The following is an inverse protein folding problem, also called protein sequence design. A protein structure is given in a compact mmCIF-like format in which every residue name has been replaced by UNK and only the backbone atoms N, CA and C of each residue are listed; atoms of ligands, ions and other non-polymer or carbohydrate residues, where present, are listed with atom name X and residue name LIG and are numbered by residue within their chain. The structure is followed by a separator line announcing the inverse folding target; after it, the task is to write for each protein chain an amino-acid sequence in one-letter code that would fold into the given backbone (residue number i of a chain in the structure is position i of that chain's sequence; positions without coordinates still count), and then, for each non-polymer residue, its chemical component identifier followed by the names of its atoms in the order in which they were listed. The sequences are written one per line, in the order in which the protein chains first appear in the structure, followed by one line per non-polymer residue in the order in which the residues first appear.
data_IF_559432966552
#
_entry.id   IF_559432966552
#
_cell.length_a   1.000
_cell.length_b   1.000
_cell.length_c   1.000
_cell.angle_alpha   90.00
_cell.angle_beta   90.00
_cell.angle_gamma   90.00
#
_symmetry.space_group_name_H-M   'P 1'
#
loop_
_entity.id
_entity.type
_entity.pdbx_description
1 polymer ?
#
# COMPACT_ATOMS: atom_id res chain seq x y z
N UNK A 1 8.65 -4.37 -19.57
CA UNK A 1 10.25 -4.96 -19.54
C UNK A 1 10.72 -5.46 -18.18
N UNK A 2 10.98 -6.54 -18.24
CA UNK A 2 11.11 -7.94 -17.34
C UNK A 2 12.82 -7.19 -16.56
N UNK A 3 12.82 -7.36 -15.24
CA UNK A 3 14.36 -7.47 -14.71
C UNK A 3 14.06 -9.20 -14.34
N UNK A 4 14.92 -10.23 -15.14
CA UNK A 4 15.00 -11.51 -15.01
C UNK A 4 15.97 -11.39 -13.76
N UNK A 5 15.00 -11.69 -12.57
CA UNK A 5 15.63 -12.38 -11.46
C UNK A 5 15.98 -13.73 -10.87
N UNK A 6 17.07 -13.95 -11.26
CA UNK A 6 17.43 -15.38 -10.67
C UNK A 6 17.51 -15.53 -9.17
N UNK A 7 16.75 -16.11 -8.56
CA UNK A 7 16.04 -16.42 -7.13
C UNK A 7 17.15 -15.88 -5.90
N UNK A 8 17.28 -14.75 -5.10
CA UNK A 8 17.56 -14.66 -4.19
C UNK A 8 18.86 -13.83 -3.67
N UNK A 9 19.03 -13.51 -4.99
CA UNK A 9 20.70 -12.93 -4.78
C UNK A 9 20.80 -11.46 -5.38
N UNK A 10 19.66 -11.23 -6.04
CA UNK A 10 19.44 -9.55 -6.39
C UNK A 10 19.75 -8.64 -5.05
N UNK A 11 20.78 -8.20 -4.57
CA UNK A 11 20.44 -7.09 -3.62
C UNK A 11 20.14 -5.23 -3.68
N UNK A 12 20.57 -5.33 -4.84
CA UNK A 12 20.76 -4.06 -5.60
C UNK A 12 20.90 -4.33 -7.19
N UNK A 13 20.05 -2.93 -7.90
CA UNK A 13 20.27 -3.13 -9.36
C UNK A 13 20.03 -1.72 -9.21
N UNK A 14 21.00 -1.02 -10.62
CA UNK A 14 21.28 -0.04 -11.11
C UNK A 14 20.46 0.56 -12.19
N UNK A 15 19.14 0.85 -12.37
CA UNK A 15 17.98 1.21 -13.09
C UNK A 15 17.04 3.02 -13.13
N UNK A 16 18.55 3.24 -12.41
CA UNK A 16 18.25 5.23 -12.23
C UNK A 16 18.38 6.09 -13.24
N UNK A 17 19.06 5.30 -14.45
CA UNK A 17 19.24 5.97 -15.68
C UNK A 17 18.31 5.36 -16.91
N UNK A 18 17.16 4.75 -16.72
CA UNK A 18 16.85 3.95 -17.62
C UNK A 18 15.66 5.30 -17.96
N UNK A 19 15.34 5.21 -19.72
CA UNK A 19 14.39 6.34 -19.85
C UNK A 19 13.07 5.20 -19.65
N UNK A 20 12.45 5.48 -18.96
CA UNK A 20 10.76 5.35 -18.91
C UNK A 20 10.01 5.88 -19.57
N UNK A 21 10.18 7.31 -20.17
CA UNK A 21 9.22 8.09 -20.98
C UNK A 21 8.11 7.31 -21.71
N UNK A 22 8.37 6.27 -22.23
CA UNK A 22 7.62 5.53 -23.02
C UNK A 22 7.01 3.99 -22.92
N UNK A 23 7.48 4.04 -21.37
CA UNK A 23 6.77 2.40 -20.43
C UNK A 23 5.40 3.05 -20.09
N UNK A 24 4.51 1.36 -20.45
CA UNK A 24 3.14 1.78 -20.74
C UNK A 24 2.57 0.60 -19.63
N UNK A 25 3.66 0.00 -18.74
CA UNK A 25 3.15 -1.28 -18.12
C UNK A 25 4.46 -1.13 -17.57
N UNK A 26 4.75 -1.34 -15.98
CA UNK A 26 5.47 -1.59 -15.16
C UNK A 26 4.98 -2.70 -14.51
N UNK A 27 4.40 -3.65 -14.65
CA UNK A 27 4.16 -4.77 -13.82
C UNK A 27 5.28 -6.12 -13.94
N UNK A 28 5.24 -6.80 -12.88
CA UNK A 28 6.46 -7.84 -12.00
C UNK A 28 7.79 -6.74 -12.33
N UNK A 29 8.15 -6.19 -12.39
CA UNK A 29 9.33 -5.58 -13.03
C UNK A 29 10.91 -6.26 -11.77
N UNK A 30 10.11 -6.55 -10.57
CA UNK A 30 10.81 -6.71 -9.44
C UNK A 30 10.43 -7.66 -8.30
N UNK A 31 8.98 -8.64 -9.19
CA UNK A 31 8.48 -9.72 -8.64
C UNK A 31 9.73 -10.68 -8.22
N UNK A 32 9.86 -11.01 -6.87
CA UNK A 32 10.29 -12.24 -6.69
C UNK A 32 11.78 -11.66 -6.13
N UNK A 33 12.20 -10.45 -6.34
CA UNK A 33 13.20 -9.90 -5.81
C UNK A 33 13.58 -9.89 -4.01
N UNK A 34 13.79 -11.23 -3.61
CA UNK A 34 13.48 -11.02 -2.07
C UNK A 34 15.06 -10.93 -1.80
N UNK A 35 15.89 -10.86 -1.87
CA UNK A 35 17.18 -10.22 -1.59
C UNK A 35 17.37 -8.62 -1.83
N UNK A 36 16.56 -8.01 -2.51
CA UNK A 36 16.93 -6.48 -2.88
C UNK A 36 16.26 -5.79 -1.44
N UNK A 37 17.06 -4.99 -1.31
CA UNK A 37 16.98 -4.21 -0.25
C UNK A 37 16.57 -2.27 0.18
N UNK A 38 16.53 -2.12 -1.40
CA UNK A 38 16.26 -0.81 -2.16
C UNK A 38 16.81 -0.43 -3.66
N UNK A 39 15.86 -0.06 -3.96
CA UNK A 39 16.15 0.27 -5.41
C UNK A 39 15.54 1.71 -5.77
N UNK A 40 16.54 2.61 -6.17
CA UNK A 40 16.08 3.89 -6.99
C UNK A 40 15.46 3.85 -8.31
N UNK A 41 14.36 4.21 -8.00
CA UNK A 41 13.24 4.47 -9.34
C UNK A 41 12.66 5.85 -9.27
N UNK A 42 13.34 6.94 -8.33
CA UNK A 42 12.60 8.61 -8.18
C UNK A 42 12.67 9.24 -9.50
N UNK A 43 13.37 9.15 -10.52
CA UNK A 43 13.71 9.73 -11.96
C UNK A 43 13.04 8.74 -12.74
N UNK A 44 11.93 7.76 -12.44
CA UNK A 44 11.26 7.07 -13.28
C UNK A 44 10.15 8.26 -13.94
N UNK A 45 9.90 8.34 -15.05
CA UNK A 45 8.73 9.07 -15.75
C UNK A 45 7.46 8.19 -15.64
N UNK A 46 6.70 7.84 -14.70
CA UNK A 46 5.49 7.05 -14.99
C UNK A 46 3.98 7.42 -15.50
N UNK A 47 4.12 8.71 -16.11
CA UNK A 47 3.13 9.50 -16.50
C UNK A 47 2.07 8.79 -17.46
N UNK A 48 2.54 7.53 -18.37
CA UNK A 48 2.01 6.78 -19.54
C UNK A 48 1.64 5.52 -18.75
N UNK A 49 2.34 5.31 -17.34
CA UNK A 49 1.46 4.19 -16.98
C UNK A 49 0.64 3.52 -16.63
N UNK A 50 0.05 2.67 -16.84
CA UNK A 50 -1.83 1.85 -16.96
C UNK A 50 -1.41 0.89 -15.80
N UNK A 51 -0.48 0.12 -16.02
CA UNK A 51 -0.30 -1.38 -14.86
C UNK A 51 1.33 -1.22 -14.50
N UNK A 52 1.15 -1.63 -13.04
CA UNK A 52 1.78 -1.49 -11.81
C UNK A 52 1.63 -2.38 -10.90
N UNK A 53 1.11 -3.44 -11.32
CA UNK A 53 0.49 -4.72 -10.37
C UNK A 53 1.87 -5.26 -10.61
N UNK A 54 1.95 -6.29 -9.41
CA UNK A 54 2.54 -7.36 -8.84
C UNK A 54 4.26 -6.47 -8.80
N UNK A 55 4.05 -5.56 -9.01
CA UNK A 55 5.44 -4.70 -9.37
C UNK A 55 7.10 -5.20 -7.84
N UNK A 56 6.46 -5.08 -6.82
CA UNK A 56 7.88 -5.73 -6.09
C UNK A 56 6.77 -6.58 -5.22
N UNK A 57 5.81 -7.77 -5.65
CA UNK A 57 5.73 -9.10 -5.19
C UNK A 57 6.63 -9.64 -4.83
N UNK A 58 6.77 -10.09 -2.92
CA UNK A 58 7.59 -11.35 -2.97
C UNK A 58 8.60 -10.08 -2.73
N UNK A 59 9.47 -8.85 -2.90
CA UNK A 59 10.46 -8.85 -2.79
C UNK A 59 10.95 -8.32 -0.99
N UNK A 60 10.65 -9.48 -0.67
CA UNK A 60 10.39 -9.40 1.28
C UNK A 60 11.90 -8.64 1.81
N UNK A 61 13.21 -8.24 1.55
CA UNK A 61 14.06 -7.98 1.57
C UNK A 61 13.99 -6.61 1.68
N UNK A 62 12.99 -5.85 1.06
CA UNK A 62 12.89 -4.28 0.54
C UNK A 62 12.47 -3.82 2.04
N UNK A 63 13.25 -2.55 2.27
CA UNK A 63 13.10 -1.72 3.29
C UNK A 63 12.37 -0.85 2.78
N UNK A 64 12.86 -0.01 1.88
CA UNK A 64 12.04 1.18 1.49
C UNK A 64 12.14 0.91 0.11
N UNK A 65 11.24 2.10 -0.50
CA UNK A 65 11.23 2.62 -1.41
C UNK A 65 10.82 3.79 -2.13
N UNK A 66 11.37 4.52 -2.83
CA UNK A 66 10.53 6.04 -3.29
C UNK A 66 10.36 6.03 -4.29
N UNK A 67 8.80 6.26 -4.11
CA UNK A 67 8.11 6.42 -5.21
C UNK A 67 6.77 7.42 -5.27
N UNK A 68 7.32 8.27 -4.21
CA UNK A 68 6.13 9.72 -3.74
C UNK A 68 6.02 10.50 -4.93
N UNK A 69 7.29 10.59 -5.86
CA UNK A 69 7.30 11.07 -7.04
C UNK A 69 6.56 10.81 -8.33
N UNK A 70 6.18 9.74 -8.15
CA UNK A 70 5.38 8.62 -9.16
C UNK A 70 3.98 9.46 -10.00
N UNK A 71 3.74 9.98 -10.75
CA UNK A 71 2.15 10.14 -11.74
C UNK A 71 1.78 8.90 -12.17
N UNK A 72 0.70 8.46 -10.86
CA UNK A 72 -0.38 7.74 -10.79
C UNK A 72 -1.46 7.31 -11.75
N UNK A 73 -1.72 8.94 -12.65
CA UNK A 73 -2.62 9.33 -12.71
C UNK A 73 -3.72 8.70 -13.48
N UNK A 74 -2.96 7.92 -14.53
CA UNK A 74 -3.57 7.02 -15.76
C UNK A 74 -3.49 5.32 -15.41
N UNK A 75 -3.03 5.35 -13.84
CA UNK A 75 -3.15 3.84 -13.64
C UNK A 75 -4.56 3.23 -13.03
N UNK A 76 -4.54 2.08 -14.26
CA UNK A 76 -5.66 1.32 -13.90
C UNK A 76 -5.63 0.00 -13.11
N UNK A 77 -4.72 -0.67 -12.62
CA UNK A 77 -4.32 -1.50 -11.93
C UNK A 77 -3.20 -1.45 -10.78
N UNK A 78 -2.95 -1.91 -9.95
CA UNK A 78 -2.17 -2.08 -8.96
C UNK A 78 -2.45 -3.18 -8.16
N UNK A 79 -2.45 -4.35 -8.71
CA UNK A 79 -3.14 -5.40 -7.64
C UNK A 79 -1.72 -6.19 -7.28
N UNK A 80 -1.70 -6.42 -6.04
CA UNK A 80 -0.43 -7.34 -5.26
C UNK A 80 0.85 -6.80 -6.21
N UNK A 81 0.69 -4.73 -5.51
CA UNK A 81 1.86 -4.58 -6.09
C UNK A 81 2.88 -4.45 -4.49
N UNK A 82 2.73 -4.90 -3.73
CA UNK A 82 3.53 -4.51 -2.33
C UNK A 82 3.00 -5.93 -1.64
N UNK A 83 2.55 -6.68 -2.29
CA UNK A 83 1.80 -8.24 -1.71
C UNK A 83 3.60 -8.94 -1.24
N UNK A 84 3.92 -9.35 0.34
CA UNK A 84 4.99 -9.84 0.57
C UNK A 84 6.25 -9.27 0.70
N UNK A 85 5.98 -8.21 0.75
CA UNK A 85 7.15 -7.18 0.39
C UNK A 85 7.16 -7.05 2.37
N UNK A 86 8.09 -8.04 2.90
CA UNK A 86 7.65 -8.23 4.50
C UNK A 86 9.05 -7.17 5.04
N UNK A 87 10.10 -6.96 4.25
CA UNK A 87 10.51 -5.81 5.01
C UNK A 87 10.42 -4.48 5.15
N UNK A 88 9.32 -4.06 4.20
CA UNK A 88 8.58 -3.04 4.15
C UNK A 88 7.92 -2.29 4.78
N UNK A 89 8.62 -1.10 5.98
CA UNK A 89 8.24 -0.73 7.38
C UNK A 89 7.29 0.78 6.70
N UNK A 90 7.81 1.34 6.04
CA UNK A 90 7.06 2.01 5.63
C UNK A 90 6.78 2.65 3.80
N UNK A 91 5.97 3.58 3.28
CA UNK A 91 5.99 3.68 1.62
C UNK A 91 5.11 4.50 1.03
N UNK A 92 5.75 5.89 0.83
CA UNK A 92 5.28 7.07 0.29
C UNK A 92 4.14 6.97 -0.83
N UNK A 93 2.48 6.58 -0.67
CA UNK A 93 1.84 6.46 -1.55
C UNK A 93 0.91 7.39 -1.67
N UNK A 94 1.04 8.61 -0.74
CA UNK A 94 0.21 9.50 0.14
C UNK A 94 -0.06 10.48 -1.19
N UNK A 95 0.92 10.84 -2.19
CA UNK A 95 0.22 12.14 -3.56
C UNK A 95 -0.03 11.64 -4.84
N UNK A 96 0.26 10.01 -4.60
CA UNK A 96 -0.49 9.45 -5.75
C UNK A 96 -1.92 9.70 -6.40
N UNK A 97 -2.81 9.89 -7.39
CA UNK A 97 -3.62 10.03 -7.53
C UNK A 97 -4.31 8.25 -8.32
N UNK A 98 -5.28 8.02 -7.53
CA UNK A 98 -5.44 6.62 -8.17
C UNK A 98 -6.97 6.60 -8.58
N UNK A 99 -7.49 7.91 -8.92
CA UNK A 99 -8.79 7.98 -9.22
C UNK A 99 -9.30 7.09 -10.45
N UNK A 100 -8.67 6.60 -11.29
CA UNK A 100 -8.54 5.59 -12.18
C UNK A 100 -8.09 4.20 -12.15
N UNK A 101 -7.53 4.04 -10.70
CA UNK A 101 -7.84 2.44 -10.25
C UNK A 101 -8.77 2.09 -9.99
N UNK A 102 -9.25 1.20 -11.06
CA UNK A 102 -10.14 -0.21 -10.92
C UNK A 102 -9.79 -1.12 -10.11
N UNK A 103 -8.82 -1.31 -9.25
CA UNK A 103 -8.34 -2.99 -8.99
C UNK A 103 -6.96 -2.63 -8.35
N UNK A 104 -7.32 -2.96 -7.01
CA UNK A 104 -5.90 -2.83 -5.99
C UNK A 104 -5.49 -4.06 -4.91
N UNK A 105 -6.27 -5.48 -5.51
CA UNK A 105 -6.56 -6.34 -4.85
C UNK A 105 -5.21 -7.19 -3.91
N UNK A 106 -5.16 -7.62 -2.69
CA UNK A 106 -4.20 -8.04 -2.64
C UNK A 106 -2.79 -6.87 -2.14
N UNK A 107 -2.80 -5.93 -2.31
CA UNK A 107 -1.75 -4.72 -2.50
C UNK A 107 -0.51 -4.84 -1.74
N UNK A 108 -1.11 -4.68 -0.17
CA UNK A 108 -0.40 -4.85 0.66
C UNK A 108 -0.28 -6.79 1.62
N UNK A 109 -0.90 -7.44 1.02
CA UNK A 109 -1.17 -8.88 1.64
C UNK A 109 0.35 -8.76 1.97
N UNK A 110 0.28 -9.59 3.31
CA UNK A 110 1.22 -10.44 3.66
C UNK A 110 2.61 -8.79 3.99
N UNK A 111 2.43 -7.94 3.52
CA UNK A 111 3.18 -6.95 4.48
C UNK A 111 3.65 -6.77 5.41
N UNK A 112 3.75 -7.67 6.13
CA UNK A 112 4.05 -7.85 7.71
C UNK A 112 4.94 -7.13 8.29
N UNK A 113 5.87 -5.72 8.04
CA UNK A 113 6.68 -5.02 8.46
C UNK A 113 5.61 -3.87 8.27
N UNK A 114 4.77 -3.62 7.58
CA UNK A 114 3.96 -2.22 6.91
C UNK A 114 3.48 -1.46 8.38
N UNK A 115 3.94 -0.17 9.31
CA UNK A 115 3.31 -0.07 10.19
C UNK A 115 2.48 1.08 9.90
N UNK A 116 2.26 1.56 9.17
CA UNK A 116 1.79 2.78 8.42
C UNK A 116 1.17 3.52 7.06
N UNK A 117 0.37 3.38 6.93
CA UNK A 117 0.23 3.92 5.20
C UNK A 117 -1.31 4.46 5.46
N UNK A 118 -0.23 5.90 4.49
CA UNK A 118 -1.06 7.26 3.94
C UNK A 118 -1.87 7.51 2.74
N UNK A 119 -3.16 6.94 2.64
CA UNK A 119 -3.93 7.09 1.64
C UNK A 119 -4.86 8.33 1.62
N UNK A 120 -4.59 9.63 2.01
CA UNK A 120 -5.40 10.44 2.13
C UNK A 120 -5.52 11.21 1.14
N UNK A 121 -5.04 11.36 0.13
CA UNK A 121 -5.44 11.73 -1.65
C UNK A 121 -5.87 10.74 -2.01
N UNK A 122 -6.42 9.63 -1.87
CA UNK A 122 -6.90 8.54 -2.07
C UNK A 122 -8.36 8.86 -2.60
N UNK A 123 -9.11 8.41 -3.94
CA UNK A 123 -10.25 8.52 -4.30
C UNK A 123 -10.89 7.44 -4.80
N UNK A 124 -11.06 6.35 -3.88
CA UNK A 124 -11.57 5.11 -4.05
C UNK A 124 -12.87 4.87 -4.73
N UNK A 125 -14.06 5.88 -5.84
CA UNK A 125 -15.08 6.02 -6.17
C UNK A 125 -15.01 4.80 -7.43
N UNK A 126 -13.58 5.02 -8.56
CA UNK A 126 -13.93 3.79 -9.00
C UNK A 126 -13.27 2.15 -8.76
N UNK A 127 -12.70 2.11 -7.76
CA UNK A 127 -11.97 1.25 -7.38
C UNK A 127 -12.97 -0.39 -6.54
N UNK A 128 -13.05 -1.16 -7.30
CA UNK A 128 -14.51 -2.36 -7.75
C UNK A 128 -13.61 -3.23 -6.62
N UNK A 129 -12.47 -3.68 -6.41
CA UNK A 129 -11.66 -4.19 -5.44
C UNK A 129 -10.76 -3.99 -4.65
N UNK A 130 -10.74 -4.28 -3.03
CA UNK A 130 -9.69 -4.11 -2.41
C UNK A 130 -9.48 -5.77 -1.46
N UNK A 131 -9.81 -6.50 -1.87
CA UNK A 131 -10.13 -7.58 -1.44
C UNK A 131 -8.79 -8.29 -1.33
N UNK A 132 -8.30 -8.80 0.20
CA UNK A 132 -7.57 -9.12 0.75
C UNK A 132 -6.52 -8.33 0.92
N UNK A 133 -6.35 -6.75 0.70
CA UNK A 133 -5.70 -5.56 0.50
C UNK A 133 -4.64 -5.86 1.63
N UNK A 134 -5.06 -6.07 3.21
CA UNK A 134 -4.18 -5.86 3.76
C UNK A 134 -4.12 -7.08 4.81
N UNK A 135 -4.60 -8.71 4.64
CA UNK A 135 -4.38 -9.83 5.03
C UNK A 135 -3.30 -9.77 5.45
N UNK A 136 -2.66 -10.57 6.91
CA UNK A 136 -1.18 -10.54 7.02
C UNK A 136 0.11 -9.20 6.95
N UNK A 137 -1.03 -8.13 7.11
CA UNK A 137 0.07 -6.79 7.00
C UNK A 137 0.34 -6.81 9.01
N UNK A 138 0.81 -7.67 9.73
CA UNK A 138 0.55 -7.92 10.69
C UNK A 138 0.62 -6.56 11.95
N UNK A 139 1.51 -5.66 11.07
CA UNK A 139 2.63 -4.93 11.89
C UNK A 139 2.07 -3.51 11.82
N UNK A 140 0.60 -3.73 10.69
CA UNK A 140 -0.14 -2.13 10.30
C UNK A 140 -1.29 -1.55 11.48
N UNK A 141 -0.37 -1.17 12.23
CA UNK A 141 -1.51 0.07 13.07
C UNK A 141 -1.96 1.35 12.91
N UNK A 142 -1.44 2.52 11.93
CA UNK A 142 -2.14 3.01 11.83
C UNK A 142 -2.48 3.36 10.23
N UNK A 143 -3.61 3.84 9.94
CA UNK A 143 -4.20 3.86 8.62
C UNK A 143 -4.58 5.55 8.77
N UNK A 144 -3.92 6.40 7.64
CA UNK A 144 -4.30 8.32 7.47
C UNK A 144 -5.19 8.11 6.16
N UNK A 145 -6.82 8.54 6.70
CA UNK A 145 -7.70 8.16 5.55
C UNK A 145 -8.39 9.70 4.89
N UNK A 146 -8.56 9.80 3.67
CA UNK A 146 -9.30 11.15 3.64
C UNK A 146 -10.67 11.18 3.23
N UNK A 147 -11.53 11.71 2.65
CA UNK A 147 -12.50 12.43 2.88
C UNK A 147 -13.19 11.55 1.38
N UNK A 148 -12.54 11.02 0.49
CA UNK A 148 -12.92 10.22 -0.62
C UNK A 148 -12.41 8.98 -0.95
N UNK A 149 -11.74 8.36 0.55
CA UNK A 149 -11.28 7.41 0.32
C UNK A 149 -13.10 6.05 1.25
N UNK A 150 -12.59 5.25 0.78
CA UNK A 150 -14.25 4.28 0.91
C UNK A 150 -13.52 2.87 1.14
N UNK A 151 -13.23 2.02 2.12
CA UNK A 151 -13.40 0.68 2.15
C UNK A 151 -14.21 0.26 1.25
N UNK A 152 -13.51 -0.92 0.08
CA UNK A 152 -14.31 -1.54 -0.34
C UNK A 152 -14.35 -3.46 -0.60
N UNK A 153 -14.78 -3.46 -0.61
CA UNK A 153 -15.26 -5.65 -0.24
C UNK A 153 -14.33 -5.78 1.21
N UNK A 154 -13.92 -6.71 1.10
CA UNK A 154 -13.07 -7.58 2.52
C UNK A 154 -12.14 -7.37 2.55
N UNK A 155 -11.42 -5.91 2.72
CA UNK A 155 -9.79 -5.79 2.47
C UNK A 155 -9.10 -6.60 3.32
N UNK A 156 -9.68 -7.70 4.41
CA UNK A 156 -9.09 -8.61 5.48
C UNK A 156 -8.05 -7.40 6.51
N UNK A 157 -8.48 -6.52 6.59
CA UNK A 157 -7.53 -5.66 7.80
C UNK A 157 -8.07 -6.71 8.60
N UNK A 158 -6.77 -7.11 9.87
CA UNK A 158 -6.91 -7.57 10.62
C UNK A 158 -7.37 -6.81 11.71
N UNK A 159 -8.90 -8.15 13.13
CA UNK A 159 -8.56 -7.85 14.35
C UNK A 159 -7.31 -7.66 14.79
N UNK A 160 -7.24 -6.92 15.98
CA UNK A 160 -6.29 -6.62 17.43
C UNK A 160 -7.08 -6.20 18.28
N UNK A 161 -7.40 -7.40 18.90
CA UNK A 161 -8.00 -7.49 20.19
C UNK A 161 -8.04 -8.07 21.48
N UNK A 162 -6.56 -8.45 21.52
CA UNK A 162 -5.74 -9.34 22.39
C UNK A 162 -4.88 -8.08 22.70
N UNK A 163 -4.13 -8.32 23.96
CA UNK A 163 -2.81 -7.31 24.72
C UNK A 163 -1.89 -7.71 23.74
N UNK A 164 -1.36 -6.09 23.21
CA UNK A 164 -1.45 -4.78 23.65
C UNK A 164 -2.95 -4.16 23.82
N UNK A 165 -3.52 -4.95 22.73
CA UNK A 165 -4.71 -3.73 21.80
C UNK A 165 -6.18 -3.84 22.21
N UNK A 166 -7.01 -3.49 22.33
CA UNK A 166 -7.77 -2.87 22.96
C UNK A 166 -10.04 -3.40 22.10
N UNK A 167 -8.68 -3.53 20.56
CA UNK A 167 -9.98 -3.92 19.54
C UNK A 167 -9.97 -2.50 18.65
N UNK A 168 -10.19 -1.40 19.42
CA UNK A 168 -10.57 -0.50 18.79
C UNK A 168 -9.51 0.15 17.73
N UNK A 169 -10.26 1.58 17.11
CA UNK A 169 -9.44 2.36 15.98
C UNK A 169 -9.76 3.51 16.77
N UNK A 170 -8.87 4.75 16.85
CA UNK A 170 -9.63 6.48 17.20
C UNK A 170 -8.81 7.18 16.08
N UNK A 171 -9.40 8.36 16.16
CA UNK A 171 -8.94 8.99 14.91
C UNK A 171 -8.19 10.11 16.01
N UNK A 172 -7.02 10.04 15.70
CA UNK A 172 -5.85 10.80 16.63
C UNK A 172 -5.88 12.48 16.92
N UNK A 173 -6.21 12.81 15.81
CA UNK A 173 -6.73 14.36 15.83
C UNK A 173 -7.95 14.39 16.71
N UNK A 174 -8.91 13.63 16.79
CA UNK A 174 -10.25 13.60 17.41
C UNK A 174 -10.73 12.94 18.07
N UNK A 175 -10.23 12.46 19.41
CA UNK A 175 -10.60 11.35 20.26
C UNK A 175 -12.07 10.78 20.79
N UNK A 176 -12.64 11.90 20.13
CA UNK A 176 -14.39 11.59 20.33
C UNK A 176 -14.98 10.56 19.22
N UNK A 177 -14.14 10.37 17.68
CA UNK A 177 -14.27 9.48 16.91
C UNK A 177 -13.96 8.32 17.23
N UNK A 178 -13.97 7.17 17.30
CA UNK A 178 -14.03 5.93 17.26
C UNK A 178 -14.65 4.90 17.06
N UNK A 179 -14.18 3.45 16.67
CA UNK A 179 -14.54 2.69 16.38
C UNK A 179 -14.59 1.28 17.24
N UNK A 180 -15.66 0.55 17.62
CA UNK A 180 -15.30 -0.21 18.59
C UNK A 180 -14.67 -1.66 18.14
N UNK A 181 -14.27 -1.97 17.02
CA UNK A 181 -13.82 -2.75 16.73
C UNK A 181 -13.39 -3.02 14.82
N UNK A 182 -12.26 -3.64 14.63
CA UNK A 182 -11.68 -3.47 12.98
C UNK A 182 -12.96 -3.17 11.76
N UNK A 183 -13.97 -4.66 12.13
CA UNK A 183 -15.33 -4.92 11.22
C UNK A 183 -15.92 -3.51 11.46
N UNK A 184 -16.19 -2.90 12.29
CA UNK A 184 -17.18 -1.48 12.95
C UNK A 184 -16.28 -0.56 12.22
N UNK A 185 -14.48 0.10 12.00
CA UNK A 185 -13.75 0.68 11.00
C UNK A 185 -14.22 0.97 10.04
N UNK A 186 -14.27 -0.47 9.24
CA UNK A 186 -13.86 -0.70 7.84
C UNK A 186 -15.22 -0.69 7.07
N UNK A 187 -16.70 -0.87 7.88
CA UNK A 187 -17.70 -0.45 7.33
C UNK A 187 -18.26 0.71 7.91
N UNK A 188 -17.92 0.99 8.95
CA UNK A 188 -18.09 2.70 9.38
C UNK A 188 -17.93 4.07 8.62
N UNK A 189 -16.27 3.70 7.76
CA UNK A 189 -15.20 4.54 7.54
C UNK A 189 -16.54 5.52 6.59
N UNK A 190 -16.90 6.44 6.22
CA UNK A 190 -17.72 7.19 5.55
C UNK A 190 -16.88 8.25 4.73
N UNK A 191 -15.75 8.87 5.32
CA UNK A 191 -15.18 9.94 4.85
C UNK A 191 -15.33 10.93 5.53
N UNK A 192 -16.07 11.34 6.40
CA UNK A 192 -16.99 12.09 6.91
C UNK A 192 -15.48 13.03 8.22
N UNK A 193 -15.06 12.12 8.78
CA UNK A 193 -13.83 12.67 9.67
C UNK A 193 -13.12 11.99 9.04
N UNK A 194 -12.26 12.50 8.36
CA UNK A 194 -10.54 12.81 7.62
C UNK A 194 -9.28 12.61 8.78
N UNK A 195 -8.30 11.68 9.18
CA UNK A 195 -7.77 11.58 10.00
C UNK A 195 -6.50 10.37 9.91
N UNK A 196 -6.09 10.55 10.85
CA UNK A 196 -5.04 9.44 11.38
C UNK A 196 -5.70 8.43 12.23
N UNK A 197 -5.86 7.67 11.99
CA UNK A 197 -6.67 6.48 12.33
C UNK A 197 -5.40 5.60 13.30
N UNK A 198 -5.64 5.54 14.50
CA UNK A 198 -4.46 4.93 15.35
C UNK A 198 -4.87 2.98 15.98
N UNK A 199 -4.46 2.29 16.02
CA UNK A 199 -5.23 1.35 16.99
C UNK A 199 -4.97 1.63 18.42
N UNK A 200 -6.47 1.43 19.10
CA UNK A 200 -5.89 1.81 20.46
C UNK A 200 -4.88 0.60 21.28
N UNK A 201 -3.98 1.28 22.50
CA UNK A 201 -3.77 0.00 23.20
C UNK A 201 -4.08 0.34 24.67
N UNK A 202 -4.11 -0.66 25.22
CA UNK A 202 -4.42 -0.62 26.82
C UNK A 202 -3.33 0.03 27.80
N UNK A 203 -3.52 0.69 28.21
CA UNK A 203 -2.54 1.92 29.30
C UNK A 203 -1.60 1.12 30.42
#
# INVERSE_FOLDING_TARGET
MYVLVEQGGLTSVDVGSWDTSNVTTMSRMFSGASGLTSVDVRSWDTSKVTDMSWMFYGASGLTSVDVGSWDTSNVTTMSRMFSDARGLTSVDVGSWDISNVITMTSMFYGASGLTSVDVRSWDTSKVTSMTYMFVDATSLDSLKLGVKFRFKDSTGLMEKNAVPYTGKWKNAQDETVSYGSTAGFVKGYDGSKPGTYVREKIK
#
